data_IF_541231610730
#
_entry.id   IF_541231610730
#
_cell.length_a   1.000
_cell.length_b   1.000
_cell.length_c   1.000
_cell.angle_alpha   90.00
_cell.angle_beta   90.00
_cell.angle_gamma   90.00
#
_symmetry.space_group_name_H-M   'P 1'
#
loop_
_entity.id
_entity.type
_entity.pdbx_description
1 polymer ?
#
# COMPACT_ATOMS: atom_id res chain seq x y z
N UNK A 1 -26.64 -13.38 -23.49
CA UNK A 1 -25.79 -12.95 -23.32
C UNK A 1 -25.39 -12.31 -21.80
N UNK A 2 -24.40 -12.71 -21.61
CA UNK A 2 -24.24 -12.68 -19.50
C UNK A 2 -23.02 -11.12 -19.93
N UNK A 3 -23.49 -10.03 -19.33
CA UNK A 3 -22.95 -8.87 -18.73
C UNK A 3 -21.54 -9.14 -18.06
N UNK A 4 -20.75 -9.51 -18.52
CA UNK A 4 -19.85 -10.00 -17.54
C UNK A 4 -19.19 -8.91 -16.37
N UNK A 5 -19.10 -8.57 -15.26
CA UNK A 5 -18.56 -7.73 -14.48
C UNK A 5 -17.35 -7.14 -15.36
N UNK A 6 -17.00 -5.99 -15.41
CA UNK A 6 -16.00 -5.47 -16.08
C UNK A 6 -14.98 -4.93 -14.90
N UNK A 7 -14.00 -5.97 -14.47
CA UNK A 7 -12.97 -5.13 -12.95
C UNK A 7 -12.81 -3.52 -13.13
N UNK A 8 -12.62 -3.17 -12.11
CA UNK A 8 -12.84 -1.13 -12.12
C UNK A 8 -11.30 -1.29 -13.16
N UNK A 9 -10.86 -1.86 -13.56
CA UNK A 9 -8.89 -1.32 -13.81
C UNK A 9 -9.33 -1.60 -15.32
N UNK A 10 -10.20 -2.27 -15.40
CA UNK A 10 -10.51 -2.28 -17.37
C UNK A 10 -11.33 -1.14 -17.87
N UNK A 11 -11.38 0.13 -16.81
CA UNK A 11 -12.45 1.26 -17.74
C UNK A 11 -11.42 2.15 -18.07
N UNK A 12 -10.23 1.94 -18.11
CA UNK A 12 -9.30 3.31 -19.22
C UNK A 12 -9.70 2.50 -20.19
N UNK A 13 -10.88 3.16 -21.26
CA UNK A 13 -11.34 2.99 -22.62
C UNK A 13 -9.48 3.35 -23.23
N UNK A 14 -9.48 2.93 -24.60
CA UNK A 14 -8.10 2.80 -25.34
C UNK A 14 -8.07 4.31 -25.29
N UNK A 15 -6.74 5.21 -24.87
CA UNK A 15 -6.73 6.45 -25.10
C UNK A 15 -6.59 7.04 -26.42
N UNK A 16 -7.57 6.57 -27.16
CA UNK A 16 -7.37 7.05 -28.70
C UNK A 16 -7.06 8.70 -28.23
N UNK A 17 -5.87 9.28 -28.52
CA UNK A 17 -4.87 10.54 -28.30
C UNK A 17 -6.12 11.39 -28.96
N UNK A 18 -7.08 12.12 -28.03
CA UNK A 18 -8.39 12.81 -28.91
C UNK A 18 -7.41 14.09 -28.78
N UNK A 19 -6.48 14.53 -30.05
CA UNK A 19 -6.42 15.72 -29.92
C UNK A 19 -6.79 17.17 -29.13
N UNK A 20 -8.07 16.90 -28.77
CA UNK A 20 -8.49 17.53 -28.36
C UNK A 20 -9.07 17.40 -27.04
N UNK A 21 -8.35 16.77 -26.26
CA UNK A 21 -8.42 16.95 -24.18
C UNK A 21 -8.46 18.51 -23.66
N UNK A 22 -9.49 19.04 -23.61
CA UNK A 22 -9.64 19.95 -22.82
C UNK A 22 -8.33 20.27 -21.62
N UNK A 23 -8.53 18.96 -21.26
CA UNK A 23 -7.39 19.37 -19.75
C UNK A 23 -6.13 19.56 -20.67
N UNK A 24 -5.32 18.88 -21.33
CA UNK A 24 -4.68 19.05 -22.01
C UNK A 24 -4.10 20.40 -22.53
N UNK A 25 -4.88 20.55 -23.07
CA UNK A 25 -4.92 22.43 -23.63
C UNK A 25 -5.14 23.38 -22.81
N UNK A 26 -5.55 22.88 -21.30
CA UNK A 26 -5.75 24.00 -20.20
C UNK A 26 -3.93 23.89 -19.78
N UNK A 27 -3.48 22.90 -19.48
CA UNK A 27 -2.07 22.43 -18.84
C UNK A 27 -1.14 22.89 -19.86
N UNK A 28 -1.47 23.43 -21.13
CA UNK A 28 -0.40 23.48 -22.13
C UNK A 28 0.25 24.75 -21.35
N UNK A 29 1.79 25.27 -21.20
CA UNK A 29 2.13 26.06 -20.84
C UNK A 29 2.49 27.58 -21.58
N UNK A 30 2.23 28.80 -20.87
CA UNK A 30 1.69 29.63 -21.55
C UNK A 30 2.83 30.18 -22.38
N UNK A 31 2.19 31.15 -23.90
CA UNK A 31 3.23 31.26 -24.62
C UNK A 31 4.56 32.01 -24.53
N UNK A 32 3.47 33.29 -23.78
CA UNK A 32 4.61 33.89 -23.47
C UNK A 32 5.73 33.48 -21.64
N UNK A 33 6.17 32.74 -21.64
CA UNK A 33 7.13 32.26 -20.91
C UNK A 33 8.53 32.47 -21.16
N UNK A 34 9.02 33.09 -20.20
CA UNK A 34 10.68 33.40 -20.15
C UNK A 34 11.27 32.13 -19.84
N UNK A 35 12.69 32.67 -20.32
CA UNK A 35 13.67 31.19 -20.03
C UNK A 35 13.72 30.54 -18.64
N UNK A 36 13.35 31.51 -17.23
CA UNK A 36 14.05 31.43 -16.08
C UNK A 36 12.51 30.79 -15.55
N UNK A 37 11.51 31.42 -16.04
CA UNK A 37 10.08 30.65 -15.89
C UNK A 37 9.96 29.25 -15.83
N UNK A 38 10.35 29.01 -17.36
CA UNK A 38 10.76 27.35 -17.89
C UNK A 38 11.66 26.32 -17.43
N UNK A 39 12.71 27.50 -16.71
CA UNK A 39 13.47 26.38 -15.81
C UNK A 39 12.59 25.97 -14.52
N UNK A 40 12.13 27.30 -13.75
CA UNK A 40 11.40 27.11 -12.60
C UNK A 40 10.16 25.81 -12.87
N UNK A 41 9.08 25.92 -14.11
CA UNK A 41 8.33 24.72 -14.44
C UNK A 41 8.71 23.33 -14.60
N UNK A 42 10.07 23.15 -15.17
CA UNK A 42 10.79 22.02 -15.44
C UNK A 42 11.14 21.21 -13.99
N UNK A 43 11.94 22.11 -13.36
CA UNK A 43 12.04 21.97 -11.56
C UNK A 43 11.17 21.75 -10.97
N UNK A 44 10.14 22.02 -11.03
CA UNK A 44 8.44 21.61 -10.48
C UNK A 44 8.18 20.12 -10.77
N UNK A 45 8.42 20.53 -11.81
CA UNK A 45 8.02 18.46 -12.93
C UNK A 45 8.85 17.42 -12.19
N UNK A 46 10.24 18.05 -11.91
CA UNK A 46 11.07 16.67 -11.66
C UNK A 46 10.73 16.67 -9.97
N UNK A 47 10.59 17.09 -9.85
CA UNK A 47 10.06 17.60 -8.19
C UNK A 47 8.52 16.55 -8.02
N UNK A 48 8.11 16.97 -8.88
CA UNK A 48 6.58 16.10 -8.80
C UNK A 48 6.56 14.80 -8.88
N UNK A 49 7.70 14.64 -9.91
CA UNK A 49 7.82 13.35 -10.51
C UNK A 49 8.49 12.64 -9.61
N UNK A 50 9.54 12.92 -8.58
CA UNK A 50 10.64 12.03 -8.18
C UNK A 50 9.20 11.95 -6.72
N UNK A 51 8.87 12.60 -6.32
CA UNK A 51 7.71 12.42 -5.22
C UNK A 51 6.38 11.70 -5.51
N UNK A 52 6.40 11.66 -6.59
CA UNK A 52 5.15 10.43 -7.36
C UNK A 52 5.55 9.06 -7.65
N UNK A 53 6.75 8.84 -7.60
CA UNK A 53 7.71 7.65 -7.49
C UNK A 53 8.48 7.29 -5.98
N UNK A 54 8.13 7.82 -5.25
CA UNK A 54 8.46 7.69 -3.69
C UNK A 54 7.29 7.24 -3.25
N UNK A 55 5.67 7.68 -3.55
CA UNK A 55 4.17 7.36 -3.25
C UNK A 55 4.13 5.91 -3.51
N UNK A 56 4.26 5.66 -4.98
CA UNK A 56 4.08 4.92 -5.44
C UNK A 56 5.11 3.46 -4.87
N UNK A 57 5.93 3.61 -4.76
CA UNK A 57 7.31 2.60 -3.84
C UNK A 57 6.23 2.44 -2.79
N UNK A 58 6.04 3.37 -1.78
CA UNK A 58 5.28 3.60 -0.28
C UNK A 58 4.29 2.28 -0.61
N UNK A 59 3.27 3.03 -1.62
CA UNK A 59 2.11 2.02 -1.38
C UNK A 59 1.87 0.34 -1.46
N UNK A 60 3.00 0.28 -2.77
CA UNK A 60 3.46 -0.92 -2.68
C UNK A 60 3.94 -2.31 -1.42
N UNK A 61 4.77 -1.19 -0.97
CA UNK A 61 4.97 -1.74 0.44
C UNK A 61 4.37 -1.85 1.20
N UNK A 62 3.42 -0.78 1.37
CA UNK A 62 2.03 -1.08 2.21
C UNK A 62 1.05 -2.13 1.97
N UNK A 63 0.93 -2.36 0.24
CA UNK A 63 0.11 -3.42 0.03
C UNK A 63 0.68 -4.64 0.29
N UNK A 64 2.34 -4.94 0.16
CA UNK A 64 2.65 -6.06 0.12
C UNK A 64 2.34 -6.26 1.83
N UNK A 65 2.69 -5.67 2.84
CA UNK A 65 2.23 -5.55 4.22
C UNK A 65 1.09 -6.08 4.42
N UNK A 66 0.27 -5.35 4.01
CA UNK A 66 -1.06 -5.51 4.28
C UNK A 66 -1.65 -6.97 4.05
N UNK A 67 -1.03 -7.23 2.56
CA UNK A 67 -1.45 -9.07 2.42
C UNK A 67 -1.01 -9.76 3.05
N UNK A 68 0.44 -9.57 3.73
CA UNK A 68 1.00 -10.84 4.59
C UNK A 68 -0.24 -9.85 6.47
N UNK A 69 -0.74 -9.77 6.54
CA UNK A 69 -1.55 -9.38 7.51
C UNK A 69 -2.84 -10.22 7.25
N UNK A 70 -3.18 -9.62 5.80
CA UNK A 70 -4.14 -10.57 5.76
C UNK A 70 -4.68 -12.27 5.93
N UNK A 71 -3.36 -12.53 5.42
CA UNK A 71 -3.29 -14.05 5.65
C UNK A 71 -2.96 -14.34 7.33
N UNK A 72 -3.07 -13.43 8.07
CA UNK A 72 -2.95 -13.86 9.54
C UNK A 72 -4.62 -13.98 9.67
N UNK A 73 -4.64 -15.10 10.67
CA UNK A 73 -6.31 -15.57 11.50
C UNK A 73 -5.78 -14.86 12.29
N UNK A 74 -6.77 -14.04 12.18
CA UNK A 74 -7.70 -12.52 13.63
C UNK A 74 -8.50 -13.69 14.24
N UNK A 75 -8.49 -13.48 15.64
CA UNK A 75 -8.53 -14.52 16.85
C UNK A 75 -9.37 -13.15 17.31
N UNK A 76 -10.42 -12.74 18.10
CA UNK A 76 -10.91 -11.86 18.45
C UNK A 76 -11.47 -12.41 19.58
N UNK A 77 -11.14 -12.43 20.92
CA UNK A 77 -11.44 -13.20 22.10
C UNK A 77 -12.36 -12.37 22.78
N UNK A 78 -13.50 -12.81 23.27
CA UNK A 78 -14.55 -11.99 23.68
C UNK A 78 -14.67 -12.79 24.93
N UNK A 79 -14.67 -12.47 26.67
CA UNK A 79 -15.21 -13.26 27.83
C UNK A 79 -14.62 -12.69 28.84
N UNK A 80 -15.22 -13.17 30.09
CA UNK A 80 -14.73 -12.04 31.60
C UNK A 80 -13.64 -13.05 31.70
N UNK A 81 -13.09 -13.99 30.90
CA UNK A 81 -11.82 -15.31 31.99
C UNK A 81 -11.24 -14.92 30.92
N UNK A 82 -9.99 -13.54 31.61
CA UNK A 82 -8.90 -12.72 30.86
C UNK A 82 -7.37 -13.22 31.55
N UNK A 83 -7.82 -14.37 32.45
CA UNK A 83 -6.68 -14.78 33.14
C UNK A 83 -6.43 -16.37 32.46
N UNK A 84 -7.22 -17.31 32.01
CA UNK A 84 -7.18 -18.73 31.35
C UNK A 84 -6.16 -18.51 30.09
N UNK A 85 -6.54 -18.03 29.23
CA UNK A 85 -6.18 -17.61 27.92
C UNK A 85 -4.49 -17.16 27.71
N UNK A 86 -4.35 -16.53 28.98
CA UNK A 86 -2.99 -15.54 29.71
C UNK A 86 -1.87 -16.54 29.95
N UNK A 87 -2.30 -17.40 30.70
CA UNK A 87 -1.94 -18.30 31.44
C UNK A 87 -1.68 -19.45 30.34
N UNK A 88 -2.21 -20.15 29.23
CA UNK A 88 -2.07 -20.93 28.22
C UNK A 88 -0.81 -20.55 27.43
N UNK A 89 -0.57 -18.91 26.88
CA UNK A 89 -0.16 -18.47 26.32
C UNK A 89 1.38 -18.79 26.96
N UNK A 90 1.66 -18.22 28.07
CA UNK A 90 2.95 -18.24 29.05
C UNK A 90 3.24 -19.20 29.43
N UNK A 91 2.52 -20.64 29.33
CA UNK A 91 2.73 -22.11 29.32
C UNK A 91 3.31 -22.88 28.01
N UNK A 92 2.86 -22.26 27.05
CA UNK A 92 3.56 -22.85 25.68
C UNK A 92 5.06 -21.71 25.25
N UNK A 93 5.48 -20.93 25.63
CA UNK A 93 6.41 -20.27 25.72
C UNK A 93 7.57 -20.72 26.65
N UNK A 94 7.25 -21.43 27.70
CA UNK A 94 8.71 -22.54 28.53
C UNK A 94 8.61 -23.32 28.06
N UNK A 95 9.37 -23.91 27.51
CA UNK A 95 9.57 -25.26 27.52
C UNK A 95 9.70 -26.31 28.69
N UNK A 96 9.35 -27.27 28.51
CA UNK A 96 9.19 -28.36 29.70
C UNK A 96 10.53 -27.99 30.44
N UNK A 97 9.95 -28.19 32.02
CA UNK A 97 11.06 -28.04 32.95
C UNK A 97 12.18 -28.68 32.52
N UNK A 98 13.61 -28.85 32.64
CA UNK A 98 14.36 -30.03 32.10
C UNK A 98 14.58 -30.74 33.72
N UNK A 99 14.48 -32.16 33.34
CA UNK A 99 14.40 -32.95 34.67
C UNK A 99 15.85 -33.07 35.70
N UNK A 100 15.72 -32.87 36.62
CA UNK A 100 16.71 -32.67 37.59
C UNK A 100 17.78 -34.05 37.44
N UNK A 101 18.76 -33.76 37.86
CA UNK A 101 19.49 -35.06 37.30
C UNK A 101 19.45 -36.16 38.99
N UNK A 102 19.66 -37.30 38.39
CA UNK A 102 18.63 -38.21 39.27
C UNK A 102 20.62 -38.76 39.57
N UNK A 103 20.75 -38.52 40.94
CA UNK A 103 22.43 -38.61 41.70
C UNK A 103 22.01 -40.07 41.45
N UNK A 104 23.18 -40.69 41.69
CA UNK A 104 23.89 -42.59 41.61
C UNK A 104 23.00 -43.07 42.93
#
# INVERSE_FOLDING_TARGET
MALAARPFHANHAPFLDSHDDPLARALQPPADESPDERAAREQKQREATRISHEIDEDIQESRKAFERRKKAIKILLLGEQTLFLAFFFALSSSGPPSRPPVAP
#
